data_IF_159954615375
#
_entry.id   IF_159954615375
#
_cell.length_a   1.000
_cell.length_b   1.000
_cell.length_c   1.000
_cell.angle_alpha   90.00
_cell.angle_beta   90.00
_cell.angle_gamma   90.00
#
_symmetry.space_group_name_H-M   'P 1'
#
loop_
_entity.id
_entity.type
_entity.pdbx_description
1 polymer ?
#
# COMPACT_ATOMS: atom_id res chain seq x y z
N UNK A 1 1.81 -27.55 -11.55
CA UNK A 1 0.83 -26.42 -12.43
C UNK A 1 2.00 -25.98 -13.96
N UNK A 2 2.34 -26.54 -15.05
CA UNK A 2 3.01 -26.12 -15.86
C UNK A 2 3.21 -24.63 -15.91
N UNK A 3 3.50 -23.73 -16.06
CA UNK A 3 3.81 -22.24 -16.66
C UNK A 3 4.37 -22.04 -17.79
N UNK A 4 3.54 -21.61 -18.18
CA UNK A 4 4.11 -21.17 -19.55
C UNK A 4 5.23 -20.12 -19.97
N UNK A 5 5.43 -19.65 -18.70
CA UNK A 5 6.57 -18.78 -18.61
C UNK A 5 7.80 -19.72 -17.77
N UNK A 6 8.91 -19.46 -17.44
CA UNK A 6 9.60 -20.51 -16.50
C UNK A 6 10.82 -19.28 -16.60
N UNK A 7 10.49 -18.51 -15.40
CA UNK A 7 12.43 -17.98 -14.90
C UNK A 7 13.48 -18.84 -14.86
N UNK A 8 14.52 -18.71 -15.52
CA UNK A 8 15.41 -19.50 -16.14
C UNK A 8 16.54 -18.77 -15.03
N UNK A 9 16.33 -17.79 -14.69
CA UNK A 9 18.09 -17.04 -13.83
C UNK A 9 17.09 -15.68 -13.26
N UNK A 10 18.12 -15.23 -12.06
CA UNK A 10 17.58 -13.98 -11.33
C UNK A 10 19.11 -13.11 -11.18
N UNK A 11 19.39 -11.94 -11.45
CA UNK A 11 20.87 -11.53 -11.67
C UNK A 11 20.28 -9.95 -10.57
N UNK A 12 20.80 -9.54 -9.68
CA UNK A 12 21.49 -8.83 -9.07
C UNK A 12 21.70 -7.72 -9.87
N UNK A 13 21.12 -6.57 -10.18
CA UNK A 13 21.85 -5.35 -11.12
C UNK A 13 21.87 -4.06 -10.55
N UNK A 14 21.66 -3.88 -9.27
CA UNK A 14 21.67 -2.90 -8.29
C UNK A 14 21.01 -3.12 -7.08
N UNK A 15 21.87 -2.56 -5.67
CA UNK A 15 21.42 -2.73 -4.45
C UNK A 15 22.05 -1.42 -4.17
N UNK A 16 20.80 -0.56 -3.98
CA UNK A 16 20.70 0.70 -3.34
C UNK A 16 20.76 0.57 -1.38
N UNK A 17 20.76 -0.58 -1.09
CA UNK A 17 20.32 -1.10 0.48
C UNK A 17 18.53 -1.15 1.07
N UNK A 18 17.83 0.27 0.95
CA UNK A 18 16.37 0.14 0.33
C UNK A 18 15.79 -1.29 -0.50
N UNK A 19 16.03 -0.50 -1.34
CA UNK A 19 15.61 -1.03 -2.66
C UNK A 19 16.69 -1.53 -3.71
N UNK A 20 16.14 -2.89 -4.20
CA UNK A 20 17.46 -3.35 -5.45
C UNK A 20 16.73 -3.45 -6.46
N UNK A 21 17.51 -3.76 -7.62
CA UNK A 21 17.03 -4.15 -9.00
C UNK A 21 17.52 -5.34 -9.16
N UNK A 22 16.44 -6.01 -9.78
CA UNK A 22 16.50 -7.35 -10.33
C UNK A 22 16.62 -7.89 -11.84
N UNK A 23 16.94 -8.36 -12.81
CA UNK A 23 16.97 -8.59 -14.02
C UNK A 23 16.25 -10.18 -13.96
N UNK A 24 15.20 -10.36 -14.18
CA UNK A 24 14.81 -11.86 -14.23
C UNK A 24 15.08 -12.18 -15.89
N UNK A 25 15.58 -13.36 -15.86
CA UNK A 25 15.49 -14.11 -17.05
C UNK A 25 14.59 -14.99 -17.44
N UNK A 26 13.31 -15.69 -18.03
CA UNK A 26 12.82 -16.25 -18.46
C UNK A 26 12.79 -16.81 -19.99
N UNK A 27 11.87 -17.46 -19.96
CA UNK A 27 11.35 -18.59 -20.98
C UNK A 27 10.11 -18.60 -21.67
N UNK A 28 9.70 -18.02 -22.48
CA UNK A 28 8.24 -17.73 -23.05
C UNK A 28 7.79 -19.21 -23.51
N UNK A 29 6.74 -19.42 -23.17
CA UNK A 29 5.88 -20.71 -24.06
C UNK A 29 6.09 -21.14 -25.52
N UNK A 30 6.81 -19.63 -26.60
CA UNK A 30 7.42 -20.85 -27.44
C UNK A 30 9.64 -21.22 -27.57
N UNK A 31 9.79 -20.84 -26.21
CA UNK A 31 11.03 -21.42 -26.11
C UNK A 31 11.93 -20.28 -26.59
N UNK A 32 11.35 -18.68 -26.66
CA UNK A 32 12.22 -17.61 -26.92
C UNK A 32 12.74 -17.12 -25.09
N UNK A 33 14.24 -16.56 -25.60
CA UNK A 33 14.58 -16.13 -24.37
C UNK A 33 14.63 -15.00 -24.41
N UNK A 34 13.91 -14.18 -22.77
CA UNK A 34 13.66 -12.58 -22.61
C UNK A 34 14.20 -12.37 -21.41
N UNK A 35 13.89 -11.03 -21.02
CA UNK A 35 14.08 -10.51 -19.59
C UNK A 35 13.41 -9.91 -19.04
N UNK A 36 13.35 -9.42 -17.80
CA UNK A 36 12.34 -8.17 -17.16
C UNK A 36 13.10 -7.63 -16.27
N UNK A 37 13.22 -6.42 -16.03
CA UNK A 37 13.48 -5.41 -14.74
C UNK A 37 12.90 -5.07 -14.24
N UNK A 38 12.78 -5.36 -12.88
CA UNK A 38 12.20 -5.47 -11.68
C UNK A 38 12.84 -4.82 -10.21
N UNK A 39 11.83 -4.10 -9.84
CA UNK A 39 12.62 -3.45 -8.11
C UNK A 39 12.02 -4.41 -7.33
N UNK A 40 12.89 -4.44 -5.77
CA UNK A 40 12.19 -5.42 -4.21
C UNK A 40 12.78 -4.88 -3.52
N UNK A 41 12.37 -4.86 -2.15
CA UNK A 41 12.81 -4.55 -0.52
C UNK A 41 13.59 -5.60 -0.35
N UNK A 42 12.89 -6.89 -1.02
CA UNK A 42 13.64 -8.21 -0.39
C UNK A 42 15.19 -8.28 -0.48
N UNK A 43 15.93 -9.21 0.30
CA UNK A 43 17.03 -9.88 -0.63
C UNK A 43 17.13 -10.62 -2.05
N UNK A 44 15.96 -11.48 -2.01
CA UNK A 44 15.79 -12.15 -2.98
C UNK A 44 14.67 -11.96 -3.60
N UNK A 45 13.82 -11.80 -5.05
CA UNK A 45 12.83 -11.38 -5.16
C UNK A 45 12.03 -12.24 -5.42
N UNK A 46 10.37 -12.95 -4.60
CA UNK A 46 9.40 -13.69 -3.88
C UNK A 46 9.53 -14.62 -4.96
N UNK A 47 9.65 -13.91 -6.32
CA UNK A 47 9.74 -15.36 -8.16
C UNK A 47 10.41 -16.57 -7.94
N UNK A 48 11.73 -16.06 -7.08
CA UNK A 48 12.93 -16.58 -7.14
C UNK A 48 12.95 -17.59 -5.65
N UNK A 49 12.08 -17.36 -4.58
CA UNK A 49 11.97 -17.72 -3.48
C UNK A 49 10.91 -18.26 -3.17
N UNK A 50 9.36 -17.86 -3.61
CA UNK A 50 8.08 -18.43 -3.77
C UNK A 50 7.38 -17.83 -2.15
N UNK A 51 8.21 -16.60 -1.70
CA UNK A 51 7.53 -16.45 -0.32
C UNK A 51 6.27 -14.95 -0.85
N UNK A 52 5.28 -15.36 -0.61
CA UNK A 52 4.08 -14.89 -1.06
C UNK A 52 3.35 -14.61 -0.23
N UNK A 53 3.18 -14.94 1.22
CA UNK A 53 1.98 -15.32 1.95
C UNK A 53 2.17 -13.72 3.35
N UNK A 54 3.15 -13.46 3.27
CA UNK A 54 3.34 -12.48 4.12
C UNK A 54 3.10 -10.89 3.62
N UNK A 55 2.37 -10.03 3.77
CA UNK A 55 2.29 -8.49 3.04
C UNK A 55 3.53 -8.29 3.30
N UNK A 56 4.12 -7.06 2.81
CA UNK A 56 5.30 -6.06 2.91
C UNK A 56 4.78 -5.15 3.82
N UNK A 57 3.72 -4.65 3.37
CA UNK A 57 3.19 -3.48 4.06
C UNK A 57 1.75 -3.66 4.38
N UNK A 58 0.94 -2.89 5.32
CA UNK A 58 -0.21 -2.34 5.48
C UNK A 58 -1.05 -0.96 4.85
N UNK A 59 -2.42 -1.06 4.21
CA UNK A 59 -3.13 -0.14 3.42
C UNK A 59 -4.38 0.02 4.33
N UNK A 60 -4.33 1.26 5.15
CA UNK A 60 -5.61 1.27 6.17
C UNK A 60 -6.52 2.00 5.81
N UNK A 61 -8.02 1.47 5.18
CA UNK A 61 -9.27 1.61 4.79
C UNK A 61 -10.10 2.16 6.11
N UNK A 62 -10.01 2.95 7.05
CA UNK A 62 -10.10 3.80 8.37
C UNK A 62 -11.51 4.47 8.40
N UNK A 63 -12.63 4.10 9.20
CA UNK A 63 -13.43 4.62 9.47
C UNK A 63 -13.79 5.23 10.69
N UNK A 64 -14.16 6.51 10.58
CA UNK A 64 -14.12 7.19 12.12
C UNK A 64 -15.19 7.45 12.47
N UNK A 65 -15.26 6.15 13.76
CA UNK A 65 -17.27 6.36 13.88
C UNK A 65 -17.19 7.66 14.50
N UNK A 66 -16.85 8.34 15.57
CA UNK A 66 -17.26 9.48 15.82
C UNK A 66 -17.64 11.10 14.79
N UNK A 67 -17.17 10.90 13.34
CA UNK A 67 -17.23 11.45 12.67
C UNK A 67 -18.38 11.26 11.75
N UNK A 68 -18.14 9.90 11.40
CA UNK A 68 -18.89 9.11 10.58
C UNK A 68 -18.28 9.69 9.14
N UNK A 69 -17.17 9.49 9.19
CA UNK A 69 -16.27 9.63 8.02
C UNK A 69 -15.19 8.61 7.93
N UNK A 70 -14.35 8.38 6.25
CA UNK A 70 -13.43 7.79 5.86
C UNK A 70 -12.26 8.92 6.47
N UNK A 71 -11.16 8.29 6.90
CA UNK A 71 -9.94 9.08 6.73
C UNK A 71 -8.97 8.50 5.81
N UNK A 72 -8.62 10.02 5.44
CA UNK A 72 -7.99 10.24 3.98
C UNK A 72 -6.63 10.23 4.01
N UNK A 73 -4.89 10.43 3.94
CA UNK A 73 -3.94 11.19 4.44
C UNK A 73 -4.30 12.08 3.12
N UNK A 74 -3.31 12.95 3.31
CA UNK A 74 -2.08 13.81 2.11
C UNK A 74 -0.85 13.55 2.08
N UNK A 75 0.28 12.65 1.74
CA UNK A 75 1.44 12.68 2.04
C UNK A 75 2.44 12.99 0.74
N UNK A 76 3.28 13.92 1.39
CA UNK A 76 4.43 14.46 0.51
C UNK A 76 4.92 13.14 -0.01
N UNK A 77 5.14 12.63 -1.23
CA UNK A 77 5.67 11.69 -2.45
C UNK A 77 7.12 12.14 -3.18
N UNK A 78 7.97 11.89 -2.37
CA UNK A 78 9.36 12.16 -2.99
C UNK A 78 9.20 11.78 -4.72
N UNK A 79 9.07 10.61 -4.74
CA UNK A 79 8.86 9.99 -6.09
C UNK A 79 7.79 10.95 -7.16
N UNK A 80 6.72 11.23 -6.62
CA UNK A 80 5.84 12.23 -7.40
C UNK A 80 6.17 13.63 -7.41
N UNK A 81 7.42 14.47 -6.56
CA UNK A 81 7.39 15.39 -6.56
C UNK A 81 6.19 16.03 -6.26
N UNK A 82 5.45 15.61 -5.18
CA UNK A 82 4.10 16.84 -4.62
C UNK A 82 2.92 15.77 -3.78
N UNK A 83 2.23 16.36 -3.38
CA UNK A 83 1.34 15.55 -2.35
C UNK A 83 0.54 14.35 -3.31
N UNK A 84 0.58 13.35 -2.80
CA UNK A 84 -0.78 11.97 -2.84
C UNK A 84 -1.53 12.03 -1.64
N UNK A 85 -2.45 11.89 -2.60
CA UNK A 85 -4.03 11.53 -1.24
C UNK A 85 -3.85 9.89 -1.24
N UNK A 86 -4.04 9.28 0.01
CA UNK A 86 -3.93 7.81 0.10
C UNK A 86 -4.27 7.80 1.36
N UNK A 87 -4.29 6.73 1.91
CA UNK A 87 -4.75 5.67 3.26
C UNK A 87 -3.58 5.63 4.33
N UNK A 88 -3.67 5.79 6.26
CA UNK A 88 -2.32 5.56 6.22
C UNK A 88 -2.05 3.96 5.77
N UNK A 89 -0.62 3.78 5.82
CA UNK A 89 -0.37 3.36 5.37
C UNK A 89 1.39 2.72 5.54
N UNK A 90 2.43 1.74 5.89
CA UNK A 90 3.57 1.54 6.38
C UNK A 90 3.85 0.20 6.19
N UNK A 91 5.22 -0.32 6.74
CA UNK A 91 5.56 -1.62 6.28
C UNK A 91 4.99 -2.57 7.69
N UNK A 92 5.22 -3.78 7.50
CA UNK A 92 5.44 -4.79 8.48
C UNK A 92 6.47 -5.31 8.92
N UNK A 93 6.62 -4.41 9.99
CA UNK A 93 8.11 -5.13 10.46
C UNK A 93 8.19 -6.44 10.84
N UNK A 94 9.38 -6.77 10.79
CA UNK A 94 10.40 -8.25 11.14
C UNK A 94 9.33 -9.07 12.35
N UNK A 95 8.47 -10.06 12.42
CA UNK A 95 7.99 -10.56 14.25
C UNK A 95 6.63 -9.74 14.16
N UNK A 96 6.27 -8.69 13.40
CA UNK A 96 5.00 -7.87 13.70
C UNK A 96 4.19 -8.86 12.43
N UNK A 97 2.79 -8.64 13.51
CA UNK A 97 1.42 -9.09 12.63
C UNK A 97 0.87 -7.99 12.09
N UNK A 98 0.11 -8.60 10.77
CA UNK A 98 -1.02 -7.52 10.46
C UNK A 98 -1.49 -6.65 11.15
N UNK A 99 -2.15 -6.99 12.33
CA UNK A 99 -3.16 -5.94 13.01
C UNK A 99 -2.09 -5.11 14.25
N UNK A 100 -1.04 -5.75 14.37
CA UNK A 100 0.10 -4.87 14.86
C UNK A 100 0.41 -3.50 14.31
N UNK A 101 1.17 -3.78 13.14
CA UNK A 101 1.57 -2.93 11.85
C UNK A 101 0.54 -2.05 11.53
N UNK A 102 -1.30 -2.35 11.62
CA UNK A 102 -2.48 -1.40 11.32
C UNK A 102 -2.25 -0.59 12.73
N UNK A 103 -2.25 -1.16 13.64
CA UNK A 103 -2.79 -0.34 14.87
C UNK A 103 -1.40 0.53 15.44
N UNK A 104 0.04 0.42 15.44
CA UNK A 104 1.46 1.05 15.13
C UNK A 104 0.69 2.43 14.08
N UNK A 105 0.76 1.89 12.95
CA UNK A 105 0.50 3.24 11.51
C UNK A 105 -0.06 3.71 11.99
N UNK A 106 -1.61 3.58 12.03
CA UNK A 106 -2.83 4.31 11.95
C UNK A 106 -2.14 5.05 13.38
N UNK A 107 -2.12 4.82 14.16
CA UNK A 107 -1.73 5.52 15.32
C UNK A 107 -0.58 6.70 15.06
N UNK A 108 0.42 6.18 14.28
CA UNK A 108 1.43 7.17 14.02
C UNK A 108 1.34 8.53 13.35
N UNK A 109 0.84 7.87 12.32
CA UNK A 109 0.56 8.88 11.34
C UNK A 109 -0.69 9.93 11.26
N UNK A 110 -2.06 9.24 12.23
CA UNK A 110 -3.20 10.10 12.40
C UNK A 110 -3.61 10.60 13.91
N UNK A 111 -2.71 9.82 14.82
CA UNK A 111 -3.43 9.97 16.21
C UNK A 111 -4.54 9.18 16.72
N UNK A 112 -4.91 8.11 15.70
CA UNK A 112 -5.99 7.91 15.81
C UNK A 112 -5.89 6.35 16.45
N UNK A 113 -7.23 5.72 17.28
CA UNK A 113 -7.01 4.28 17.64
C UNK A 113 -7.92 2.99 16.89
N UNK A 114 -7.28 2.27 16.66
CA UNK A 114 -8.50 1.12 15.69
C UNK A 114 -9.51 0.39 16.98
N UNK A 115 -11.03 0.90 16.83
CA UNK A 115 -11.87 0.38 17.30
C UNK A 115 -12.03 -1.16 16.86
N UNK A 116 -12.29 -1.39 15.72
CA UNK A 116 -13.14 -2.84 15.60
C UNK A 116 -11.98 -2.58 14.24
N UNK A 117 -11.50 -4.00 13.55
CA UNK A 117 -11.24 -4.64 12.66
C UNK A 117 -12.63 -5.07 11.95
N UNK A 118 -12.69 -4.86 10.76
CA UNK A 118 -13.53 -5.42 9.78
C UNK A 118 -13.26 -6.14 8.90
N UNK A 119 -12.42 -5.98 8.04
CA UNK A 119 -11.87 -6.44 7.17
C UNK A 119 -10.22 -6.75 6.76
N UNK A 120 -9.93 -7.82 6.52
CA UNK A 120 -8.58 -8.16 5.98
C UNK A 120 -8.47 -8.64 5.01
N UNK A 121 -7.42 -7.75 3.78
CA UNK A 121 -7.49 -8.83 2.25
C UNK A 121 -6.11 -9.80 2.31
N UNK A 122 -5.88 -10.71 1.41
CA UNK A 122 -4.88 -11.56 1.35
C UNK A 122 -3.74 -10.25 0.76
N UNK A 123 -2.23 -10.80 1.05
CA UNK A 123 -1.15 -9.90 -0.11
C UNK A 123 -1.92 -9.52 -1.59
N UNK A 124 -2.05 -8.12 -1.50
CA UNK A 124 -2.43 -7.92 -3.18
C UNK A 124 -1.03 -7.33 -3.45
N UNK A 125 -1.17 -7.03 -4.86
CA UNK A 125 -0.11 -6.22 -5.69
C UNK A 125 -0.20 -5.30 -6.39
N UNK A 126 0.53 -3.81 -6.11
CA UNK A 126 0.00 -2.37 -6.34
C UNK A 126 0.54 -2.54 -8.03
N UNK A 127 1.78 -3.05 -8.44
CA UNK A 127 2.58 -2.85 -9.18
C UNK A 127 3.10 -3.96 -9.76
N UNK A 128 3.21 -4.92 -10.18
CA UNK A 128 3.24 -6.59 -10.50
C UNK A 128 4.18 -6.35 -11.74
N UNK A 129 3.99 -5.36 -12.55
CA UNK A 129 4.85 -5.09 -13.70
C UNK A 129 6.27 -4.40 -13.04
N UNK A 130 6.45 -4.18 -12.46
CA UNK A 130 7.57 -2.88 -11.95
C UNK A 130 8.38 -3.63 -10.48
N UNK A 131 7.64 -4.80 -9.61
CA UNK A 131 8.15 -4.65 -8.05
C UNK A 131 7.01 -6.04 -8.05
N UNK A 132 7.72 -6.27 -6.54
CA UNK A 132 6.86 -7.86 -6.06
C UNK A 132 6.50 -7.55 -4.96
N UNK A 133 6.75 -5.87 -4.00
CA UNK A 133 5.76 -5.43 -3.54
C UNK A 133 4.47 -5.58 -3.48
N UNK A 134 4.07 -6.64 -1.82
CA UNK A 134 2.16 -6.76 -1.71
C UNK A 134 2.03 -5.70 -0.33
N UNK A 135 0.41 -5.47 -0.35
CA UNK A 135 0.18 -4.93 0.86
C UNK A 135 -0.81 -5.59 1.05
N UNK A 136 -1.69 -5.81 2.59
CA UNK A 136 -2.77 -6.07 2.85
C UNK A 136 -3.39 -5.06 2.58
N UNK A 137 -4.75 -4.78 2.69
CA UNK A 137 -5.81 -4.03 2.65
C UNK A 137 -6.87 -4.00 3.67
N UNK A 138 -6.88 -3.60 4.66
CA UNK A 138 -7.44 -3.42 5.70
C UNK A 138 -8.43 -2.65 6.17
N UNK A 139 -9.40 -2.72 6.57
CA UNK A 139 -10.87 -2.17 6.79
C UNK A 139 -10.97 -2.04 7.61
N UNK A 140 -10.90 -0.98 9.20
CA UNK A 140 -11.11 -0.71 10.25
C UNK A 140 -12.27 0.40 10.23
N UNK A 141 -12.80 0.02 12.20
CA UNK A 141 -13.59 1.52 12.49
C UNK A 141 -12.49 2.12 13.58
N UNK A 142 -11.96 3.50 13.91
CA UNK A 142 -11.38 3.93 14.11
C UNK A 142 -12.21 5.58 15.24
N UNK A 143 -11.31 5.63 16.04
CA UNK A 143 -12.01 6.73 17.32
C UNK A 143 -10.72 7.84 17.13
N UNK A 144 -11.20 8.55 17.92
CA UNK A 144 -10.06 9.70 18.52
C UNK A 144 -9.64 10.91 17.95
N UNK A 145 -9.11 11.79 18.51
CA UNK A 145 -8.49 13.02 17.76
C UNK A 145 -6.95 12.89 17.26
N UNK A 146 -7.64 13.49 15.76
CA UNK A 146 -6.26 13.64 14.86
C UNK A 146 -5.12 13.85 15.25
N UNK A 147 -3.81 13.67 15.29
CA UNK A 147 -2.46 14.41 16.09
C UNK A 147 -1.52 13.85 14.67
N UNK A 148 -0.49 14.84 14.66
CA UNK A 148 0.21 14.51 13.10
C UNK A 148 2.08 14.57 14.39
N UNK A 149 1.81 14.62 15.89
CA UNK A 149 2.81 14.66 17.04
C UNK A 149 3.93 13.27 16.57
N UNK A 150 3.32 12.05 16.46
CA UNK A 150 4.15 10.95 16.47
C UNK A 150 4.78 10.29 14.58
N UNK A 151 4.89 11.36 14.05
CA UNK A 151 5.10 11.05 12.37
C UNK A 151 6.35 11.42 12.48
N UNK A 152 6.87 10.87 11.74
CA UNK A 152 8.41 11.21 11.29
C UNK A 152 8.97 11.93 11.09
N UNK A 153 10.51 12.49 11.16
CA UNK A 153 11.17 13.78 10.97
C UNK A 153 10.57 13.67 9.14
N UNK A 154 10.88 12.71 8.22
CA UNK A 154 10.99 12.68 6.80
C UNK A 154 9.49 12.43 6.41
N UNK A 155 8.45 12.57 7.21
CA UNK A 155 6.80 12.37 6.74
C UNK A 155 6.54 13.60 7.04
N UNK A 156 5.46 14.14 5.90
CA UNK A 156 4.79 15.28 5.79
C UNK A 156 3.07 15.10 5.88
N UNK A 157 2.73 14.37 6.23
CA UNK A 157 1.49 13.53 6.30
C UNK A 157 -0.13 14.67 7.17
N UNK A 158 -0.77 15.17 6.15
CA UNK A 158 -1.59 15.89 6.84
C UNK A 158 -2.92 14.34 6.80
N UNK A 159 -4.14 14.88 8.38
CA UNK A 159 -4.75 13.81 8.13
C UNK A 159 -6.09 14.68 7.97
N UNK A 160 -7.49 14.02 6.88
CA UNK A 160 -8.36 14.78 6.47
C UNK A 160 -9.32 13.20 6.98
N UNK A 161 -10.74 14.17 6.85
CA UNK A 161 -11.99 13.42 7.28
C UNK A 161 -12.73 13.42 5.80
N UNK A 162 -13.17 12.73 4.74
CA UNK A 162 -14.07 12.55 4.09
C UNK A 162 -15.46 12.21 4.25
N UNK A 163 -16.83 12.52 4.32
CA UNK A 163 -17.96 12.11 3.91
C UNK A 163 -18.17 11.55 2.80
N UNK A 164 -19.02 10.93 2.11
CA UNK A 164 -19.53 10.58 0.47
C UNK A 164 -19.25 11.04 -0.30
N UNK A 165 -19.78 12.54 0.04
CA UNK A 165 -19.97 13.83 -0.51
C UNK A 165 -18.45 14.38 -0.89
N UNK A 166 -17.40 14.15 0.05
CA UNK A 166 -16.57 14.76 0.00
C UNK A 166 -15.68 14.41 -0.68
N UNK A 167 -15.32 12.36 -0.21
CA UNK A 167 -14.66 11.37 -1.21
C UNK A 167 -15.59 11.56 -2.79
N UNK A 168 -16.29 11.80 -3.12
CA UNK A 168 -16.85 12.08 -4.19
C UNK A 168 -16.04 13.28 -5.12
N UNK A 169 -16.11 14.35 -4.55
CA UNK A 169 -15.07 15.21 -5.11
C UNK A 169 -13.73 15.37 -4.89
N UNK A 170 -13.50 14.50 -4.38
CA UNK A 170 -12.02 14.55 -4.51
C UNK A 170 -11.65 13.69 -5.48
N UNK A 171 -12.12 12.13 -5.63
CA UNK A 171 -12.18 11.41 -6.36
C UNK A 171 -12.39 11.93 -8.38
N UNK A 172 -13.48 12.97 -8.17
CA UNK A 172 -13.32 13.75 -9.34
C UNK A 172 -12.30 15.00 -9.99
N UNK A 173 -11.91 15.13 -8.93
CA UNK A 173 -11.01 16.45 -9.00
C UNK A 173 -9.57 15.66 -10.17
N UNK A 174 -9.39 15.68 -11.25
CA UNK A 174 -8.07 15.99 -11.90
C UNK A 174 -6.70 16.19 -11.65
N UNK A 175 -6.64 16.95 -10.92
CA UNK A 175 -5.41 17.94 -10.26
C UNK A 175 -5.17 17.33 -9.21
N UNK A 176 -5.76 16.38 -8.54
CA UNK A 176 -5.05 15.54 -7.23
C UNK A 176 -4.37 14.26 -8.37
N UNK A 177 -3.53 13.61 -7.11
CA UNK A 177 -2.88 12.47 -7.52
C UNK A 177 -3.16 11.62 -6.46
N UNK A 178 -3.71 10.54 -6.61
CA UNK A 178 -3.88 9.37 -5.69
C UNK A 178 -3.12 8.00 -5.49
N UNK A 179 -2.92 7.40 -4.56
CA UNK A 179 -2.77 6.25 -4.58
C UNK A 179 -3.73 5.29 -5.15
N UNK A 180 -3.80 4.26 -6.35
CA UNK A 180 -4.59 3.72 -6.94
C UNK A 180 -5.79 2.73 -5.78
N UNK A 181 -5.45 2.18 -4.87
CA UNK A 181 -6.26 1.57 -3.96
C UNK A 181 -6.92 2.69 -3.64
N UNK A 182 -6.24 3.89 -2.78
CA UNK A 182 -7.46 4.52 -2.05
C UNK A 182 -8.24 5.06 -2.95
N UNK A 183 -7.91 5.41 -4.14
CA UNK A 183 -9.08 6.13 -5.38
C UNK A 183 -10.26 5.05 -5.41
N UNK A 184 -9.88 3.35 -5.40
CA UNK A 184 -10.91 2.86 -5.68
C UNK A 184 -11.93 2.62 -4.11
N UNK A 185 -11.41 2.63 -3.01
CA UNK A 185 -11.85 2.44 -1.94
C UNK A 185 -12.72 3.88 -1.84
N UNK A 186 -12.37 4.56 -2.30
CA UNK A 186 -13.43 6.67 -1.86
C UNK A 186 -14.41 6.49 -2.71
N UNK A 187 -13.88 5.97 -4.19
CA UNK A 187 -14.83 6.26 -5.10
C UNK A 187 -16.59 5.21 -4.77
N UNK A 188 -15.79 3.89 -4.31
CA UNK A 188 -16.65 3.29 -4.02
C UNK A 188 -17.63 3.50 -2.69
N UNK A 189 -17.16 3.91 -1.52
CA UNK A 189 -17.77 4.80 -0.15
C UNK A 189 -18.03 5.66 -0.71
N UNK A 190 -17.60 6.98 -1.53
CA UNK A 190 -18.43 8.05 -2.31
C UNK A 190 -20.44 7.95 -2.73
N UNK A 191 -19.98 6.66 -3.43
CA UNK A 191 -21.77 5.65 -3.70
C UNK A 191 -22.05 4.53 -2.83
N UNK A 192 -21.73 4.76 -2.05
CA UNK A 192 -22.86 3.68 -1.26
C UNK A 192 -22.31 4.11 0.31
N UNK A 193 -21.65 4.82 0.44
CA UNK A 193 -21.84 5.63 2.12
C UNK A 193 -21.01 4.77 3.12
N UNK A 194 -20.32 3.40 2.26
CA UNK A 194 -19.91 2.14 3.66
C UNK A 194 -18.56 1.72 3.07
N UNK A 195 -17.59 1.46 3.82
CA UNK A 195 -16.42 0.31 3.22
C UNK A 195 -16.48 -1.00 3.53
#
# INVERSE_FOLDING_TARGET
>A
MDHPITITRVDLVADAGWLRLFRLHYRTKNGAERSWVMATRLPVPRCADGRFERPDAVVIAAYHIGRSKIVVTREFRVALGGYEYGFPAGLVDEGETVAEAVRRELKEETGLDVVRFLKESPPVYSTAGMTDESVAMVYVECDGEPSAEANEASEFIDVLFASPEEAGRLCNDASLKFDAKAWLVLDHFAKTGRL
#
